data_IF_489523358270
#
_entry.id   IF_489523358270
#
_cell.length_a   1.000
_cell.length_b   1.000
_cell.length_c   1.000
_cell.angle_alpha   90.00
_cell.angle_beta   90.00
_cell.angle_gamma   90.00
#
_symmetry.space_group_name_H-M   'P 1'
#
loop_
_entity.id
_entity.type
_entity.pdbx_description
1 polymer ?
2 non-polymer ?
3 non-polymer ?
4 non-polymer ?
5 non-polymer ?
6 non-polymer ?
7 water ?
#
# COMPACT_ATOMS: atom_id res chain seq x y z
N UNK A 11 -25.20 -14.91 13.85
CA UNK A 11 -25.24 -13.46 13.67
C UNK A 11 -23.84 -12.89 13.48
N UNK A 12 -22.81 -13.71 13.72
CA UNK A 12 -21.42 -13.32 13.50
C UNK A 12 -20.80 -14.05 12.33
N UNK A 13 -21.62 -14.55 11.42
CA UNK A 13 -21.11 -15.28 10.26
C UNK A 13 -20.56 -14.32 9.22
N UNK A 14 -19.39 -14.63 8.68
CA UNK A 14 -18.77 -13.85 7.62
C UNK A 14 -18.58 -14.79 6.42
N UNK A 15 -19.05 -14.35 5.26
CA UNK A 15 -18.81 -15.06 4.01
C UNK A 15 -17.55 -14.50 3.39
N UNK A 16 -16.63 -15.35 2.95
CA UNK A 16 -15.34 -14.86 2.51
C UNK A 16 -14.78 -15.77 1.42
N UNK A 17 -13.60 -15.41 0.93
CA UNK A 17 -12.81 -16.24 0.04
C UNK A 17 -11.46 -16.52 0.71
N UNK A 18 -11.11 -17.79 0.84
CA UNK A 18 -9.93 -18.17 1.60
C UNK A 18 -9.03 -19.07 0.77
N UNK A 19 -7.72 -18.99 1.06
CA UNK A 19 -6.80 -20.05 0.69
C UNK A 19 -6.76 -21.06 1.83
N UNK A 20 -7.03 -22.32 1.54
CA UNK A 20 -6.98 -23.35 2.57
C UNK A 20 -5.56 -23.82 2.83
N UNK A 21 -4.69 -23.70 1.83
CA UNK A 21 -3.28 -24.00 1.96
C UNK A 21 -2.54 -23.10 0.98
N UNK A 22 -1.22 -23.06 1.09
CA UNK A 22 -0.42 -22.22 0.20
C UNK A 22 -0.60 -22.63 -1.25
N UNK A 23 -0.77 -21.63 -2.12
CA UNK A 23 -0.79 -21.88 -3.55
C UNK A 23 -2.08 -22.42 -4.12
N UNK A 24 -3.15 -22.51 -3.33
CA UNK A 24 -4.42 -23.00 -3.86
C UNK A 24 -5.23 -21.85 -4.46
N UNK A 25 -6.20 -22.21 -5.30
CA UNK A 25 -7.25 -21.26 -5.67
C UNK A 25 -8.00 -20.83 -4.41
N UNK A 26 -8.46 -19.59 -4.41
CA UNK A 26 -9.29 -19.10 -3.33
C UNK A 26 -10.68 -19.70 -3.44
N UNK A 27 -11.22 -20.14 -2.29
CA UNK A 27 -12.46 -20.89 -2.27
C UNK A 27 -13.50 -20.20 -1.40
N UNK A 28 -14.78 -20.37 -1.70
CA UNK A 28 -15.83 -19.87 -0.78
C UNK A 28 -15.64 -20.42 0.63
N UNK A 29 -15.78 -19.55 1.61
CA UNK A 29 -15.41 -19.90 2.97
C UNK A 29 -16.26 -19.08 3.94
N UNK A 30 -17.07 -19.76 4.76
CA UNK A 30 -17.85 -19.11 5.80
C UNK A 30 -17.20 -19.38 7.14
N UNK A 31 -17.14 -18.36 8.00
CA UNK A 31 -16.59 -18.58 9.34
C UNK A 31 -17.35 -17.76 10.37
N UNK A 32 -17.25 -18.22 11.62
CA UNK A 32 -17.87 -17.57 12.77
C UNK A 32 -16.87 -16.57 13.33
N UNK A 33 -17.16 -15.27 13.21
CA UNK A 33 -16.22 -14.26 13.66
C UNK A 33 -16.22 -14.06 15.18
N UNK A 34 -17.16 -14.67 15.89
CA UNK A 34 -17.28 -14.43 17.32
C UNK A 34 -17.85 -13.04 17.58
N UNK A 35 -18.05 -12.75 18.87
CA UNK A 35 -18.64 -11.47 19.25
C UNK A 35 -17.67 -10.33 18.97
N UNK A 36 -18.21 -9.24 18.44
CA UNK A 36 -17.43 -8.02 18.26
C UNK A 36 -16.93 -7.54 19.61
N UNK A 37 -15.66 -7.22 19.69
CA UNK A 37 -15.08 -6.80 20.96
C UNK A 37 -15.20 -5.28 21.12
N UNK A 38 -15.11 -4.78 22.35
CA UNK A 38 -15.38 -3.35 22.58
C UNK A 38 -14.48 -2.42 21.80
N UNK A 39 -13.23 -2.82 21.50
CA UNK A 39 -12.31 -1.95 20.78
C UNK A 39 -12.41 -2.07 19.27
N UNK A 40 -13.32 -2.90 18.76
CA UNK A 40 -13.40 -3.20 17.34
C UNK A 40 -14.61 -2.53 16.69
N UNK A 41 -14.55 -2.44 15.35
CA UNK A 41 -15.69 -2.04 14.53
C UNK A 41 -15.85 -3.10 13.44
N UNK A 42 -17.06 -3.16 12.89
CA UNK A 42 -17.35 -4.07 11.78
C UNK A 42 -17.78 -3.24 10.59
N UNK A 43 -17.22 -3.57 9.44
CA UNK A 43 -17.41 -2.84 8.20
C UNK A 43 -18.01 -3.79 7.17
N UNK A 44 -19.08 -3.36 6.52
CA UNK A 44 -19.58 -4.09 5.36
C UNK A 44 -18.77 -3.68 4.15
N UNK A 45 -18.07 -4.64 3.53
CA UNK A 45 -17.12 -4.33 2.46
C UNK A 45 -17.87 -3.86 1.21
N UNK A 46 -17.40 -2.75 0.63
CA UNK A 46 -17.87 -2.30 -0.68
C UNK A 46 -16.86 -2.64 -1.78
N UNK A 47 -15.58 -2.33 -1.56
CA UNK A 47 -14.51 -2.64 -2.50
C UNK A 47 -13.29 -3.11 -1.73
N UNK A 48 -12.45 -3.88 -2.41
CA UNK A 48 -11.15 -4.22 -1.82
C UNK A 48 -10.12 -4.33 -2.94
N UNK A 49 -9.04 -3.57 -2.82
CA UNK A 49 -7.96 -3.70 -3.76
C UNK A 49 -7.24 -5.02 -3.63
N UNK A 50 -6.48 -5.35 -4.66
CA UNK A 50 -5.67 -6.55 -4.72
C UNK A 50 -4.26 -6.13 -5.07
N UNK A 51 -3.27 -6.59 -4.31
CA UNK A 51 -1.89 -6.33 -4.70
C UNK A 51 -1.01 -7.53 -4.35
N UNK A 52 0.29 -7.41 -4.66
CA UNK A 52 1.17 -8.57 -4.53
C UNK A 52 1.40 -8.97 -3.09
N UNK A 53 1.20 -8.07 -2.12
CA UNK A 53 1.32 -8.47 -0.73
C UNK A 53 0.26 -9.50 -0.36
N UNK A 54 -0.93 -9.41 -0.97
CA UNK A 54 -1.93 -10.47 -0.78
C UNK A 54 -1.39 -11.80 -1.30
N UNK A 55 -0.81 -11.79 -2.50
CA UNK A 55 -0.25 -13.02 -3.07
C UNK A 55 0.81 -13.59 -2.14
N UNK A 56 1.69 -12.73 -1.62
CA UNK A 56 2.76 -13.21 -0.76
C UNK A 56 2.22 -13.90 0.47
N UNK A 57 1.19 -13.32 1.09
CA UNK A 57 0.58 -13.96 2.26
C UNK A 57 -0.14 -15.24 1.85
N UNK A 58 -0.92 -15.17 0.77
CA UNK A 58 -1.60 -16.37 0.29
C UNK A 58 -0.63 -17.53 0.08
N UNK A 59 0.59 -17.23 -0.40
CA UNK A 59 1.58 -18.26 -0.66
C UNK A 59 2.51 -18.53 0.50
N UNK A 60 2.30 -17.88 1.66
CA UNK A 60 3.14 -18.07 2.84
C UNK A 60 4.60 -17.73 2.55
N UNK A 61 4.83 -16.73 1.68
CA UNK A 61 6.18 -16.29 1.35
C UNK A 61 6.96 -15.86 2.59
N UNK A 62 6.28 -15.25 3.55
CA UNK A 62 6.93 -14.67 4.71
C UNK A 62 6.82 -15.56 5.94
N UNK A 63 6.37 -16.79 5.76
CA UNK A 63 6.30 -17.80 6.82
C UNK A 63 5.55 -17.28 8.04
N UNK A 64 4.50 -16.49 7.80
CA UNK A 64 3.67 -15.97 8.86
C UNK A 64 2.18 -16.20 8.61
N UNK A 65 1.80 -16.91 7.56
CA UNK A 65 0.38 -17.05 7.22
C UNK A 65 -0.27 -18.10 8.11
N UNK A 66 -1.48 -17.81 8.56
CA UNK A 66 -2.32 -18.76 9.29
C UNK A 66 -3.42 -19.22 8.34
N UNK A 67 -3.40 -20.55 7.98
CA UNK A 67 -4.44 -21.03 7.07
C UNK A 67 -5.63 -21.60 7.86
N UNK A 68 -6.86 -21.44 7.35
CA UNK A 68 -7.22 -20.72 6.12
C UNK A 68 -7.03 -19.22 6.25
N UNK A 69 -6.59 -18.56 5.20
CA UNK A 69 -6.34 -17.12 5.25
C UNK A 69 -7.32 -16.43 4.32
N UNK A 70 -7.99 -15.41 4.86
CA UNK A 70 -8.82 -14.48 4.11
C UNK A 70 -7.98 -13.23 3.91
N UNK A 71 -7.55 -12.98 2.68
CA UNK A 71 -6.66 -11.86 2.40
C UNK A 71 -7.49 -10.61 2.08
N UNK A 72 -6.86 -9.59 1.46
CA UNK A 72 -7.55 -8.33 1.20
C UNK A 72 -7.28 -7.30 2.29
N UNK A 73 -6.48 -6.27 1.96
CA UNK A 73 -6.09 -5.28 2.96
C UNK A 73 -6.12 -3.86 2.37
N UNK A 74 -6.94 -3.64 1.34
CA UNK A 74 -7.14 -2.32 0.71
C UNK A 74 -8.65 -2.08 0.67
N UNK A 75 -9.26 -1.95 1.85
CA UNK A 75 -10.71 -2.13 2.02
C UNK A 75 -11.40 -0.77 2.08
N UNK A 76 -12.48 -0.62 1.32
CA UNK A 76 -13.42 0.49 1.44
C UNK A 76 -14.78 -0.09 1.81
N UNK A 77 -15.40 0.41 2.87
CA UNK A 77 -16.73 -0.05 3.20
C UNK A 77 -17.40 0.88 4.19
N UNK A 78 -18.56 0.47 4.69
CA UNK A 78 -19.31 1.27 5.64
C UNK A 78 -19.42 0.56 6.98
N UNK A 79 -19.31 1.35 8.05
CA UNK A 79 -19.46 0.81 9.39
C UNK A 79 -20.87 0.25 9.57
N UNK A 80 -20.95 -1.00 10.04
CA UNK A 80 -22.24 -1.59 10.38
C UNK A 80 -22.37 -1.89 11.85
N UNK A 81 -21.28 -1.88 12.61
CA UNK A 81 -21.38 -2.09 14.05
C UNK A 81 -20.20 -1.45 14.73
N UNK A 82 -20.43 -0.91 15.92
CA UNK A 82 -19.40 -0.24 16.70
C UNK A 82 -19.27 -0.92 18.05
N UNK A 83 -18.04 -1.31 18.40
CA UNK A 83 -17.75 -1.64 19.77
C UNK A 83 -17.91 -0.41 20.65
N UNK A 84 -18.18 -0.67 21.94
CA UNK A 84 -18.52 0.42 22.86
C UNK A 84 -17.37 1.40 23.05
N UNK A 85 -16.12 1.02 22.71
CA UNK A 85 -14.99 1.91 22.90
C UNK A 85 -14.67 2.76 21.68
N UNK A 86 -15.37 2.55 20.56
CA UNK A 86 -15.07 3.33 19.37
C UNK A 86 -15.35 4.82 19.60
N UNK A 87 -14.46 5.67 19.09
CA UNK A 87 -14.57 7.11 19.24
C UNK A 87 -14.62 7.75 17.85
N UNK A 88 -15.46 8.76 17.69
CA UNK A 88 -15.44 9.55 16.47
C UNK A 88 -16.07 8.92 15.25
N UNK A 89 -16.72 7.77 15.38
CA UNK A 89 -17.26 7.06 14.23
C UNK A 89 -18.75 6.90 14.39
N UNK A 90 -19.43 6.61 13.28
CA UNK A 90 -20.86 6.35 13.36
C UNK A 90 -21.23 5.24 12.40
N UNK A 91 -22.30 4.52 12.74
CA UNK A 91 -22.82 3.52 11.83
C UNK A 91 -23.18 4.20 10.50
N UNK A 92 -22.84 3.53 9.40
CA UNK A 92 -23.13 4.05 8.07
C UNK A 92 -22.00 4.85 7.45
N UNK A 93 -21.00 5.23 8.25
CA UNK A 93 -19.89 6.02 7.76
C UNK A 93 -18.95 5.19 6.88
N UNK A 94 -18.50 5.77 5.77
CA UNK A 94 -17.55 5.08 4.90
C UNK A 94 -16.14 5.23 5.43
N UNK A 95 -15.42 4.12 5.56
CA UNK A 95 -14.08 4.10 6.09
C UNK A 95 -13.21 3.22 5.21
N UNK A 96 -11.90 3.34 5.40
CA UNK A 96 -10.94 2.46 4.78
C UNK A 96 -10.16 1.70 5.84
N UNK A 97 -9.78 0.47 5.50
CA UNK A 97 -8.91 -0.34 6.34
C UNK A 97 -7.76 -0.82 5.48
N UNK A 98 -6.54 -0.63 5.98
CA UNK A 98 -5.36 -0.98 5.24
C UNK A 98 -4.65 -2.17 5.85
N UNK A 99 -3.31 -2.14 5.82
CA UNK A 99 -2.51 -3.29 6.24
C UNK A 99 -2.72 -3.62 7.72
N UNK A 100 -2.92 -2.62 8.58
CA UNK A 100 -2.97 -2.84 10.01
C UNK A 100 -4.42 -2.85 10.49
N UNK A 101 -4.76 -3.84 11.31
CA UNK A 101 -6.09 -3.94 11.89
C UNK A 101 -6.13 -3.52 13.35
N UNK A 102 -5.15 -3.89 14.18
CA UNK A 102 -5.21 -3.58 15.60
C UNK A 102 -3.82 -3.21 16.11
N UNK A 103 -3.78 -2.33 17.12
CA UNK A 103 -2.56 -2.12 17.87
C UNK A 103 -2.95 -1.83 19.32
N UNK A 104 -1.95 -1.81 20.21
CA UNK A 104 -2.23 -1.92 21.63
C UNK A 104 -2.78 -0.64 22.26
N UNK A 105 -2.58 0.52 21.63
CA UNK A 105 -3.06 1.83 22.07
C UNK A 105 -2.33 2.42 23.28
N UNK A 106 -1.46 1.65 23.93
CA UNK A 106 -0.88 2.07 25.20
C UNK A 106 0.64 2.15 25.23
N UNK A 107 1.35 1.54 24.28
CA UNK A 107 2.80 1.65 24.29
C UNK A 107 3.22 3.08 23.92
N UNK A 108 4.51 3.38 24.12
CA UNK A 108 5.02 4.72 23.80
C UNK A 108 4.79 5.07 22.34
N UNK A 109 5.00 4.11 21.44
CA UNK A 109 4.78 4.37 20.02
C UNK A 109 3.32 4.71 19.75
N UNK A 110 2.39 3.91 20.30
CA UNK A 110 0.98 4.12 20.02
C UNK A 110 0.51 5.43 20.60
N UNK A 111 0.89 5.71 21.86
CA UNK A 111 0.39 6.89 22.54
C UNK A 111 0.94 8.15 21.89
N UNK A 112 2.10 8.05 21.23
CA UNK A 112 2.69 9.17 20.52
C UNK A 112 2.32 9.23 19.04
N UNK A 113 1.27 8.53 18.62
CA UNK A 113 0.79 8.64 17.26
C UNK A 113 1.56 7.84 16.22
N UNK A 114 2.41 6.90 16.64
CA UNK A 114 3.09 6.01 15.70
C UNK A 114 2.60 4.58 15.86
N UNK A 115 1.27 4.39 15.74
CA UNK A 115 0.66 3.10 15.99
C UNK A 115 1.17 2.03 15.04
N UNK A 116 1.65 2.41 13.85
CA UNK A 116 2.18 1.41 12.93
C UNK A 116 3.50 0.83 13.45
N UNK A 117 4.16 1.52 14.39
CA UNK A 117 5.38 1.04 15.01
C UNK A 117 5.15 0.44 16.39
N UNK A 118 3.90 0.07 16.68
CA UNK A 118 3.50 -0.46 18.00
C UNK A 118 4.47 -1.54 18.47
N UNK A 119 4.94 -1.39 19.70
CA UNK A 119 5.84 -2.38 20.32
C UNK A 119 5.10 -3.31 21.28
N UNK A 120 3.80 -3.18 21.40
CA UNK A 120 2.94 -4.11 22.13
C UNK A 120 2.27 -5.09 21.19
N UNK A 121 1.10 -5.59 21.60
CA UNK A 121 0.36 -6.51 20.76
C UNK A 121 -0.28 -5.78 19.60
N UNK A 122 -0.06 -6.26 18.38
CA UNK A 122 -0.66 -5.63 17.22
C UNK A 122 -0.97 -6.70 16.20
N UNK A 123 -1.90 -6.39 15.29
CA UNK A 123 -2.41 -7.38 14.35
C UNK A 123 -2.52 -6.76 12.97
N UNK A 124 -1.95 -7.42 11.97
CA UNK A 124 -2.12 -7.03 10.57
C UNK A 124 -3.39 -7.67 10.01
N UNK A 125 -4.09 -6.91 9.17
CA UNK A 125 -5.40 -7.28 8.64
C UNK A 125 -5.46 -8.71 8.07
N UNK A 126 -4.38 -9.18 7.43
CA UNK A 126 -4.46 -10.49 6.80
C UNK A 126 -3.46 -11.48 7.37
N UNK A 127 -2.80 -11.16 8.48
CA UNK A 127 -1.79 -12.04 9.08
C UNK A 127 -2.36 -12.52 10.40
N UNK A 128 -2.82 -13.76 10.45
CA UNK A 128 -3.51 -14.25 11.64
C UNK A 128 -4.77 -13.49 11.95
N UNK A 129 -5.43 -12.98 10.92
CA UNK A 129 -6.61 -12.11 10.99
C UNK A 129 -7.28 -12.19 9.62
N UNK A 130 -8.59 -12.00 9.60
CA UNK A 130 -9.35 -12.09 8.35
C UNK A 130 -9.49 -10.71 7.72
N UNK A 131 -9.26 -10.64 6.41
CA UNK A 131 -9.26 -9.36 5.71
C UNK A 131 -10.50 -9.11 4.90
N UNK A 132 -10.33 -8.34 3.82
CA UNK A 132 -11.39 -7.72 3.05
C UNK A 132 -11.94 -8.50 1.88
N UNK A 133 -11.41 -9.69 1.58
CA UNK A 133 -12.02 -10.56 0.58
C UNK A 133 -13.21 -11.30 1.20
N UNK A 134 -14.20 -10.51 1.62
CA UNK A 134 -15.25 -10.99 2.51
C UNK A 134 -16.41 -10.00 2.47
N UNK A 135 -17.58 -10.42 2.96
CA UNK A 135 -18.69 -9.47 2.96
C UNK A 135 -18.58 -8.48 4.12
N UNK A 136 -17.93 -8.88 5.20
CA UNK A 136 -17.68 -8.00 6.35
C UNK A 136 -16.24 -8.20 6.80
N UNK A 137 -15.71 -7.17 7.46
CA UNK A 137 -14.36 -7.21 8.00
C UNK A 137 -14.37 -6.44 9.31
N UNK A 138 -13.50 -6.84 10.22
CA UNK A 138 -13.41 -6.17 11.52
C UNK A 138 -12.00 -5.62 11.73
N UNK A 139 -11.92 -4.57 12.54
CA UNK A 139 -10.63 -3.97 12.84
C UNK A 139 -10.78 -3.15 14.10
N UNK A 140 -9.65 -2.79 14.71
CA UNK A 140 -9.71 -1.82 15.79
C UNK A 140 -10.18 -0.47 15.29
N UNK A 141 -10.90 0.25 16.16
CA UNK A 141 -11.58 1.46 15.70
C UNK A 141 -10.60 2.53 15.21
N UNK A 142 -9.40 2.60 15.79
CA UNK A 142 -8.46 3.63 15.33
C UNK A 142 -7.94 3.36 13.92
N UNK A 143 -8.08 2.13 13.43
CA UNK A 143 -7.55 1.76 12.13
C UNK A 143 -8.61 1.79 11.04
N UNK A 144 -9.83 2.16 11.36
CA UNK A 144 -10.89 2.40 10.38
C UNK A 144 -10.83 3.88 10.01
N UNK A 145 -10.26 4.18 8.85
CA UNK A 145 -9.87 5.55 8.49
C UNK A 145 -11.07 6.19 7.79
N UNK A 146 -11.61 7.29 8.33
CA UNK A 146 -12.75 7.94 7.65
C UNK A 146 -12.38 8.45 6.27
N UNK A 147 -13.28 8.22 5.31
CA UNK A 147 -13.13 8.74 3.94
C UNK A 147 -13.87 10.07 3.81
N UNK A 148 -13.23 11.04 3.14
CA UNK A 148 -13.97 12.23 2.70
C UNK A 148 -15.16 11.82 1.85
N UNK A 149 -16.28 12.53 2.03
CA UNK A 149 -17.48 12.18 1.28
C UNK A 149 -17.29 12.31 -0.23
N UNK A 150 -16.36 13.14 -0.68
CA UNK A 150 -16.19 13.38 -2.10
C UNK A 150 -15.08 12.54 -2.73
N UNK A 151 -14.57 11.54 -2.03
CA UNK A 151 -13.58 10.65 -2.60
C UNK A 151 -14.26 9.43 -3.21
N UNK A 152 -14.04 9.19 -4.50
CA UNK A 152 -14.62 8.05 -5.20
C UNK A 152 -14.26 6.73 -4.52
N UNK A 153 -15.24 5.93 -4.06
CA UNK A 153 -14.90 4.73 -3.27
C UNK A 153 -14.29 3.62 -4.11
N UNK A 154 -14.57 3.60 -5.40
CA UNK A 154 -14.16 2.51 -6.27
C UNK A 154 -12.64 2.47 -6.46
N UNK A 155 -11.98 3.62 -6.47
CA UNK A 155 -10.54 3.68 -6.68
C UNK A 155 -9.76 4.03 -5.43
N UNK A 156 -10.44 4.23 -4.30
CA UNK A 156 -9.78 4.70 -3.08
C UNK A 156 -9.04 3.59 -2.36
N UNK A 157 -9.48 2.34 -2.49
CA UNK A 157 -8.87 1.24 -1.77
C UNK A 157 -7.37 1.18 -1.88
N UNK A 158 -6.84 1.24 -3.11
CA UNK A 158 -5.38 1.15 -3.27
C UNK A 158 -4.61 2.25 -2.58
N UNK A 159 -5.25 3.37 -2.23
CA UNK A 159 -4.54 4.41 -1.49
C UNK A 159 -4.11 3.94 -0.11
N UNK A 160 -4.88 3.01 0.47
CA UNK A 160 -4.58 2.52 1.81
C UNK A 160 -3.37 1.59 1.84
N UNK A 161 -2.80 1.24 0.69
CA UNK A 161 -1.61 0.41 0.61
C UNK A 161 -0.54 1.03 -0.27
N UNK A 162 -0.77 1.01 -1.59
CA UNK A 162 0.16 1.67 -2.49
C UNK A 162 0.33 3.14 -2.18
N UNK A 163 -0.78 3.82 -1.95
CA UNK A 163 -0.71 5.25 -1.72
C UNK A 163 0.07 5.61 -0.48
N UNK A 164 -0.25 4.96 0.64
CA UNK A 164 0.38 5.34 1.91
C UNK A 164 1.86 4.97 1.90
N UNK A 165 2.25 3.89 1.21
CA UNK A 165 3.67 3.54 1.22
C UNK A 165 4.51 4.53 0.43
N UNK A 166 3.92 5.26 -0.52
CA UNK A 166 4.63 6.37 -1.16
C UNK A 166 4.51 7.66 -0.35
N UNK A 167 3.32 7.91 0.18
CA UNK A 167 3.04 9.14 0.92
C UNK A 167 3.92 9.26 2.17
N UNK A 168 4.10 8.17 2.89
CA UNK A 168 4.81 8.27 4.16
C UNK A 168 6.28 8.65 4.00
N UNK A 169 7.03 8.10 3.04
CA UNK A 169 8.38 8.63 2.81
C UNK A 169 8.40 10.09 2.38
N UNK A 170 7.39 10.57 1.63
CA UNK A 170 7.36 12.00 1.33
C UNK A 170 7.28 12.82 2.61
N UNK A 171 6.43 12.40 3.55
CA UNK A 171 6.36 13.08 4.84
C UNK A 171 7.65 12.94 5.63
N UNK A 172 8.17 11.71 5.75
CA UNK A 172 9.31 11.46 6.62
C UNK A 172 10.57 12.18 6.13
N UNK A 173 10.80 12.17 4.82
CA UNK A 173 11.98 12.83 4.26
C UNK A 173 11.76 14.31 3.98
N UNK A 174 10.60 14.85 4.35
CA UNK A 174 10.29 16.27 4.13
C UNK A 174 10.51 16.67 2.68
N UNK A 175 10.00 15.83 1.77
CA UNK A 175 10.12 16.11 0.34
C UNK A 175 9.23 17.29 -0.03
N UNK A 176 9.76 18.20 -0.86
CA UNK A 176 9.03 19.38 -1.32
C UNK A 176 9.08 19.42 -2.85
N UNK A 177 8.31 20.36 -3.43
CA UNK A 177 8.21 20.46 -4.88
C UNK A 177 9.56 20.73 -5.55
N UNK A 178 10.52 21.30 -4.81
CA UNK A 178 11.83 21.57 -5.39
C UNK A 178 12.66 20.31 -5.64
N UNK A 179 12.32 19.20 -4.98
CA UNK A 179 13.15 18.02 -5.03
C UNK A 179 12.92 17.22 -6.31
N UNK A 180 13.90 16.39 -6.64
CA UNK A 180 13.85 15.48 -7.78
C UNK A 180 13.76 14.06 -7.23
N UNK A 181 12.69 13.35 -7.56
CA UNK A 181 12.44 11.99 -7.04
C UNK A 181 12.50 11.01 -8.20
N UNK A 182 13.20 9.90 -8.00
CA UNK A 182 13.21 8.81 -8.96
C UNK A 182 12.31 7.67 -8.51
N UNK A 183 11.71 6.99 -9.48
CA UNK A 183 10.83 5.85 -9.23
C UNK A 183 11.34 4.67 -10.05
N UNK A 184 11.69 3.58 -9.38
CA UNK A 184 12.26 2.40 -10.03
C UNK A 184 11.16 1.37 -10.21
N UNK A 185 10.89 1.02 -11.47
CA UNK A 185 9.82 0.08 -11.79
C UNK A 185 8.46 0.74 -11.73
N UNK A 186 7.67 0.59 -12.79
CA UNK A 186 6.35 1.22 -12.82
C UNK A 186 5.28 0.18 -13.06
N UNK A 187 5.02 -0.65 -12.07
CA UNK A 187 3.79 -1.42 -12.01
C UNK A 187 2.69 -0.56 -11.43
N UNK A 188 1.74 -1.21 -10.77
CA UNK A 188 0.71 -0.45 -10.06
C UNK A 188 1.29 0.47 -9.01
N UNK A 189 2.35 0.03 -8.33
CA UNK A 189 2.94 0.83 -7.26
C UNK A 189 3.68 2.04 -7.82
N UNK A 190 4.46 1.86 -8.89
CA UNK A 190 5.12 3.00 -9.52
C UNK A 190 4.13 3.99 -10.11
N UNK A 191 3.03 3.49 -10.64
CA UNK A 191 1.97 4.34 -11.16
C UNK A 191 1.41 5.26 -10.07
N UNK A 192 1.08 4.69 -8.91
CA UNK A 192 0.59 5.52 -7.80
C UNK A 192 1.65 6.52 -7.38
N UNK A 193 2.92 6.10 -7.38
CA UNK A 193 3.99 7.01 -6.97
C UNK A 193 4.06 8.22 -7.90
N UNK A 194 3.96 8.00 -9.21
CA UNK A 194 4.07 9.11 -10.15
C UNK A 194 2.93 10.11 -9.96
N UNK A 195 1.70 9.63 -9.80
CA UNK A 195 0.57 10.55 -9.64
C UNK A 195 0.69 11.37 -8.36
N UNK A 196 1.13 10.72 -7.28
CA UNK A 196 1.30 11.43 -6.02
C UNK A 196 2.43 12.46 -6.13
N UNK A 197 3.55 12.08 -6.73
CA UNK A 197 4.65 13.01 -6.91
C UNK A 197 4.27 14.16 -7.84
N UNK A 198 3.43 13.91 -8.84
CA UNK A 198 3.00 15.01 -9.70
C UNK A 198 2.18 16.04 -8.92
N UNK A 199 1.25 15.57 -8.09
CA UNK A 199 0.50 16.47 -7.21
C UNK A 199 1.41 17.20 -6.23
N UNK A 200 2.51 16.56 -5.85
CA UNK A 200 3.46 17.15 -4.91
C UNK A 200 4.28 18.27 -5.53
N UNK A 201 4.35 18.33 -6.86
CA UNK A 201 5.11 19.33 -7.57
C UNK A 201 6.54 18.94 -7.88
N UNK A 202 6.97 17.75 -7.48
CA UNK A 202 8.37 17.35 -7.63
C UNK A 202 8.73 17.19 -9.10
N UNK A 203 10.04 17.26 -9.37
CA UNK A 203 10.55 16.75 -10.63
C UNK A 203 10.62 15.23 -10.52
N UNK A 204 10.26 14.53 -11.60
CA UNK A 204 10.03 13.09 -11.54
C UNK A 204 10.82 12.39 -12.63
N UNK A 205 11.62 11.38 -12.26
CA UNK A 205 12.22 10.47 -13.22
C UNK A 205 11.67 9.06 -12.97
N UNK A 206 11.21 8.41 -14.03
CA UNK A 206 10.76 7.03 -13.96
C UNK A 206 11.76 6.13 -14.65
N UNK A 207 12.18 5.07 -13.95
CA UNK A 207 13.05 4.04 -14.51
C UNK A 207 12.18 2.87 -14.97
N UNK A 208 12.21 2.57 -16.25
CA UNK A 208 11.42 1.51 -16.85
C UNK A 208 12.30 0.63 -17.72
N UNK A 209 12.07 -0.68 -17.65
CA UNK A 209 12.76 -1.61 -18.52
C UNK A 209 12.06 -1.79 -19.87
N UNK A 210 10.78 -1.39 -19.95
CA UNK A 210 10.00 -1.47 -21.18
C UNK A 210 10.08 -0.14 -21.94
N UNK A 211 10.94 -0.04 -22.95
CA UNK A 211 11.11 1.26 -23.64
C UNK A 211 9.88 1.74 -24.39
N UNK A 212 8.85 0.89 -24.55
CA UNK A 212 7.67 1.30 -25.28
C UNK A 212 6.76 2.22 -24.47
N UNK A 213 6.86 2.20 -23.14
CA UNK A 213 5.94 2.92 -22.29
C UNK A 213 6.33 4.37 -22.02
N UNK A 214 7.33 4.89 -22.75
CA UNK A 214 7.87 6.21 -22.44
C UNK A 214 6.82 7.31 -22.59
N UNK A 215 5.98 7.22 -23.63
CA UNK A 215 4.97 8.27 -23.83
C UNK A 215 3.90 8.23 -22.75
N UNK A 216 3.47 7.02 -22.34
CA UNK A 216 2.46 6.91 -21.30
C UNK A 216 2.98 7.35 -19.94
N UNK A 217 4.25 7.05 -19.64
CA UNK A 217 4.81 7.50 -18.37
C UNK A 217 4.89 9.01 -18.31
N UNK A 218 5.31 9.64 -19.42
CA UNK A 218 5.39 11.10 -19.43
C UNK A 218 4.02 11.73 -19.29
N UNK A 219 3.00 11.17 -19.95
CA UNK A 219 1.64 11.68 -19.79
C UNK A 219 1.14 11.44 -18.37
N UNK A 220 1.62 10.37 -17.73
CA UNK A 220 1.27 10.10 -16.34
C UNK A 220 1.83 11.16 -15.40
N UNK A 221 2.88 11.88 -15.80
CA UNK A 221 3.43 12.94 -14.97
C UNK A 221 4.95 12.91 -14.89
N UNK A 222 5.56 11.86 -15.41
CA UNK A 222 7.02 11.74 -15.37
C UNK A 222 7.66 12.82 -16.23
N UNK A 223 8.66 13.50 -15.66
CA UNK A 223 9.41 14.48 -16.44
C UNK A 223 10.48 13.81 -17.29
N UNK A 224 11.04 12.70 -16.82
CA UNK A 224 12.09 11.99 -17.53
C UNK A 224 11.84 10.50 -17.40
N UNK A 225 12.26 9.75 -18.42
CA UNK A 225 12.14 8.29 -18.43
C UNK A 225 13.50 7.72 -18.83
N UNK A 226 14.00 6.81 -18.01
CA UNK A 226 15.32 6.21 -18.20
C UNK A 226 15.16 4.70 -18.35
N UNK A 227 15.81 4.13 -19.37
CA UNK A 227 15.88 2.69 -19.53
C UNK A 227 16.69 2.10 -18.38
N UNK A 228 16.00 1.44 -17.44
CA UNK A 228 16.70 0.84 -16.32
C UNK A 228 17.59 -0.33 -16.74
N UNK A 229 17.42 -0.86 -17.96
CA UNK A 229 18.32 -1.88 -18.45
C UNK A 229 19.61 -1.29 -19.02
N UNK A 230 19.60 -0.03 -19.43
CA UNK A 230 20.80 0.60 -20.00
C UNK A 230 21.70 1.02 -18.84
N UNK A 231 22.83 0.34 -18.69
CA UNK A 231 23.76 0.67 -17.61
C UNK A 231 24.34 2.07 -17.78
N UNK A 232 24.74 2.42 -19.01
CA UNK A 232 25.30 3.75 -19.24
C UNK A 232 24.28 4.84 -18.95
N UNK A 233 23.00 4.58 -19.22
CA UNK A 233 21.97 5.59 -19.00
C UNK A 233 21.71 5.80 -17.51
N UNK A 234 21.72 4.72 -16.73
CA UNK A 234 21.55 4.88 -15.28
C UNK A 234 22.75 5.62 -14.69
N UNK A 235 23.95 5.28 -15.16
CA UNK A 235 25.16 6.00 -14.74
C UNK A 235 25.02 7.49 -15.02
N UNK A 236 24.43 7.85 -16.16
CA UNK A 236 24.26 9.25 -16.54
C UNK A 236 23.28 10.00 -15.63
N UNK A 237 22.55 9.30 -14.76
CA UNK A 237 21.72 9.94 -13.76
C UNK A 237 22.46 10.20 -12.44
N UNK A 238 23.79 10.16 -12.46
CA UNK A 238 24.55 10.33 -11.23
C UNK A 238 24.20 11.64 -10.54
N UNK A 239 23.95 11.56 -9.24
CA UNK A 239 23.79 12.74 -8.41
C UNK A 239 22.51 13.51 -8.57
N UNK A 240 21.48 12.93 -9.20
CA UNK A 240 20.27 13.68 -9.50
C UNK A 240 19.18 13.64 -8.41
N UNK A 241 19.03 12.54 -7.67
CA UNK A 241 17.77 12.32 -6.93
C UNK A 241 17.92 12.59 -5.44
N UNK A 242 17.01 13.41 -4.91
CA UNK A 242 16.90 13.54 -3.47
C UNK A 242 16.29 12.31 -2.84
N UNK A 243 15.49 11.58 -3.60
CA UNK A 243 14.79 10.42 -3.08
C UNK A 243 14.61 9.46 -4.23
N UNK A 244 14.88 8.20 -3.99
CA UNK A 244 14.76 7.15 -4.99
C UNK A 244 13.81 6.11 -4.39
N UNK A 245 12.69 5.88 -5.05
CA UNK A 245 11.69 4.94 -4.55
C UNK A 245 11.77 3.65 -5.37
N UNK A 246 12.11 2.55 -4.71
CA UNK A 246 12.20 1.25 -5.36
C UNK A 246 10.93 0.47 -5.12
N UNK A 247 10.34 -0.05 -6.21
CA UNK A 247 9.22 -0.97 -6.15
C UNK A 247 9.63 -2.39 -6.53
N UNK A 248 10.90 -2.62 -6.83
CA UNK A 248 11.36 -3.82 -7.53
C UNK A 248 11.40 -5.03 -6.60
N UNK A 249 11.98 -6.13 -7.09
CA UNK A 249 12.04 -7.37 -6.34
C UNK A 249 13.20 -8.25 -6.84
N UNK A 250 14.28 -7.62 -7.28
CA UNK A 250 15.44 -8.37 -7.78
C UNK A 250 16.74 -7.81 -7.20
N UNK A 253 21.34 -3.53 -9.91
CA UNK A 253 22.67 -3.00 -9.62
C UNK A 253 22.57 -1.85 -8.64
N UNK A 254 22.60 -2.19 -7.34
CA UNK A 254 22.32 -1.19 -6.31
C UNK A 254 23.44 -0.17 -6.18
N UNK A 255 24.67 -0.55 -6.54
CA UNK A 255 25.75 0.43 -6.56
C UNK A 255 25.47 1.54 -7.57
N UNK A 256 25.06 1.15 -8.79
CA UNK A 256 24.76 2.12 -9.82
C UNK A 256 23.62 3.06 -9.40
N UNK A 257 22.58 2.50 -8.78
CA UNK A 257 21.44 3.34 -8.41
C UNK A 257 21.73 4.21 -7.20
N UNK A 258 22.53 3.72 -6.24
CA UNK A 258 22.92 4.60 -5.15
C UNK A 258 23.73 5.77 -5.68
N UNK A 259 24.48 5.58 -6.77
CA UNK A 259 25.21 6.69 -7.35
C UNK A 259 24.30 7.77 -7.92
N UNK A 260 23.05 7.42 -8.28
CA UNK A 260 22.13 8.43 -8.80
C UNK A 260 21.56 9.32 -7.71
N UNK A 261 21.77 8.99 -6.43
CA UNK A 261 21.32 9.89 -5.37
C UNK A 261 22.18 11.14 -5.34
N UNK A 262 21.52 12.27 -5.15
CA UNK A 262 22.16 13.53 -4.81
C UNK A 262 22.76 13.45 -3.41
N UNK A 263 23.66 14.38 -3.06
CA UNK A 263 24.12 14.46 -1.66
C UNK A 263 22.93 14.56 -0.71
N UNK A 264 23.03 13.85 0.41
CA UNK A 264 21.97 13.70 1.41
C UNK A 264 20.74 12.96 0.88
N UNK A 265 20.82 12.33 -0.30
CA UNK A 265 19.67 11.63 -0.82
C UNK A 265 19.44 10.29 -0.14
N UNK A 266 18.25 9.73 -0.35
CA UNK A 266 17.89 8.47 0.28
C UNK A 266 17.34 7.49 -0.75
N UNK A 267 17.78 6.24 -0.63
CA UNK A 267 17.18 5.11 -1.33
C UNK A 267 16.13 4.52 -0.40
N UNK A 268 14.87 4.49 -0.83
CA UNK A 268 13.79 4.09 0.06
C UNK A 268 13.05 2.91 -0.55
N UNK A 269 13.02 1.79 0.19
CA UNK A 269 12.38 0.59 -0.28
C UNK A 269 10.90 0.57 0.10
N UNK A 270 10.02 0.31 -0.87
CA UNK A 270 8.59 0.33 -0.60
C UNK A 270 8.07 -1.04 -0.17
N UNK A 271 8.13 -2.04 -1.05
CA UNK A 271 7.58 -3.35 -0.75
C UNK A 271 8.60 -4.30 -0.13
N UNK A 272 8.10 -5.27 0.64
CA UNK A 272 9.00 -6.16 1.37
C UNK A 272 9.62 -7.17 0.43
N UNK A 273 10.77 -6.81 -0.14
CA UNK A 273 11.60 -7.78 -0.83
C UNK A 273 12.39 -8.60 0.17
N UNK A 274 12.51 -9.90 -0.09
CA UNK A 274 13.27 -10.77 0.81
C UNK A 274 14.73 -10.90 0.40
N UNK A 275 15.08 -10.54 -0.83
CA UNK A 275 16.46 -10.62 -1.27
C UNK A 275 17.29 -9.56 -0.55
N UNK A 276 18.34 -9.94 0.17
CA UNK A 276 19.20 -8.94 0.82
C UNK A 276 19.80 -7.99 -0.20
N UNK A 277 19.97 -6.74 0.22
CA UNK A 277 20.57 -5.71 -0.63
C UNK A 277 22.00 -5.48 -0.16
N UNK A 278 23.01 -5.76 -0.98
CA UNK A 278 24.39 -5.49 -0.56
C UNK A 278 24.66 -4.00 -0.68
N UNK A 279 25.07 -3.38 0.42
CA UNK A 279 25.28 -1.94 0.46
C UNK A 279 26.75 -1.69 0.75
N UNK A 280 27.40 -0.92 -0.11
CA UNK A 280 28.75 -0.46 0.15
C UNK A 280 28.67 0.74 1.09
N UNK A 281 29.30 0.62 2.25
CA UNK A 281 29.33 1.70 3.23
C UNK A 281 29.95 2.95 2.65
N UNK A 282 31.00 2.78 1.83
CA UNK A 282 31.62 3.92 1.19
C UNK A 282 30.66 4.73 0.34
N UNK A 283 29.70 4.06 -0.31
CA UNK A 283 28.75 4.81 -1.11
C UNK A 283 27.81 5.64 -0.25
N UNK A 284 27.50 5.17 0.97
CA UNK A 284 26.70 5.98 1.90
C UNK A 284 27.55 7.09 2.52
N UNK A 285 28.79 6.77 2.90
CA UNK A 285 29.63 7.74 3.59
C UNK A 285 29.92 8.93 2.70
N UNK A 286 30.25 8.67 1.44
CA UNK A 286 30.83 9.73 0.61
C UNK A 286 29.81 10.84 0.33
N UNK A 287 28.54 10.48 0.13
CA UNK A 287 27.51 11.47 -0.13
C UNK A 287 26.57 11.76 1.01
N UNK A 288 26.81 11.23 2.21
CA UNK A 288 25.87 11.31 3.33
C UNK A 288 24.50 10.78 2.92
N UNK A 289 24.49 9.64 2.23
CA UNK A 289 23.27 9.03 1.72
C UNK A 289 22.74 7.99 2.71
N UNK A 290 21.47 7.64 2.55
CA UNK A 290 20.82 6.69 3.43
C UNK A 290 20.07 5.64 2.63
N UNK A 291 19.89 4.48 3.26
CA UNK A 291 18.99 3.43 2.79
C UNK A 291 17.93 3.24 3.87
N UNK A 292 16.67 3.24 3.46
CA UNK A 292 15.62 3.19 4.46
C UNK A 292 14.41 2.47 3.89
N UNK A 293 13.48 2.19 4.78
CA UNK A 293 12.20 1.64 4.41
C UNK A 293 11.22 2.18 5.43
N UNK A 294 9.95 2.04 5.12
CA UNK A 294 8.92 2.50 6.04
C UNK A 294 7.70 1.61 5.91
N UNK A 295 6.93 1.47 6.95
CA UNK A 295 5.78 0.55 6.89
C UNK A 295 4.58 1.17 6.19
N UNK A 296 3.39 0.79 6.63
CA UNK A 296 2.16 1.07 5.92
C UNK A 296 1.32 2.19 6.54
N UNK A 297 1.96 3.07 7.31
CA UNK A 297 1.32 4.27 7.79
C UNK A 297 0.56 4.13 9.10
N UNK A 298 0.60 5.18 9.91
CA UNK A 298 -0.24 5.28 11.10
C UNK A 298 -1.51 6.06 10.75
N UNK A 299 -2.53 6.01 11.64
CA UNK A 299 -3.82 6.60 11.28
C UNK A 299 -3.78 8.07 10.88
N UNK A 300 -2.95 8.90 11.52
CA UNK A 300 -2.92 10.32 11.13
C UNK A 300 -2.48 10.50 9.68
N UNK A 301 -1.43 9.79 9.27
CA UNK A 301 -0.97 9.91 7.89
C UNK A 301 -1.99 9.33 6.91
N UNK A 302 -2.65 8.24 7.29
CA UNK A 302 -3.68 7.68 6.41
C UNK A 302 -4.82 8.68 6.22
N UNK A 303 -5.23 9.33 7.30
CA UNK A 303 -6.26 10.36 7.17
C UNK A 303 -5.80 11.50 6.28
N UNK A 304 -4.55 11.94 6.47
CA UNK A 304 -4.03 13.04 5.66
C UNK A 304 -4.01 12.67 4.19
N UNK A 305 -3.62 11.42 3.88
CA UNK A 305 -3.55 11.01 2.49
C UNK A 305 -4.91 11.02 1.83
N UNK A 306 -5.93 10.51 2.53
CA UNK A 306 -7.27 10.47 1.94
C UNK A 306 -7.79 11.89 1.72
N UNK A 307 -7.53 12.79 2.66
CA UNK A 307 -7.91 14.19 2.48
C UNK A 307 -7.20 14.82 1.29
N UNK A 308 -5.90 14.54 1.15
CA UNK A 308 -5.13 15.07 0.02
C UNK A 308 -5.65 14.53 -1.30
N UNK A 309 -5.98 13.25 -1.34
CA UNK A 309 -6.48 12.67 -2.59
C UNK A 309 -7.85 13.20 -2.94
N UNK A 310 -8.64 13.62 -1.96
CA UNK A 310 -9.91 14.24 -2.31
C UNK A 310 -9.71 15.60 -2.96
N UNK A 311 -8.61 16.27 -2.65
CA UNK A 311 -8.31 17.57 -3.22
C UNK A 311 -7.56 17.48 -4.55
N UNK A 312 -6.61 16.55 -4.65
CA UNK A 312 -5.85 16.29 -5.87
C UNK A 312 -6.14 14.86 -6.30
N UNK A 313 -6.61 14.70 -7.53
CA UNK A 313 -6.90 13.36 -8.03
C UNK A 313 -5.65 12.51 -8.05
N UNK A 314 -5.35 11.80 -6.97
CA UNK A 314 -4.19 10.91 -7.00
C UNK A 314 -4.59 9.46 -7.17
N UNK A 315 -5.88 9.16 -7.23
CA UNK A 315 -6.34 7.77 -7.24
C UNK A 315 -5.88 7.06 -8.51
N UNK A 316 -5.49 5.80 -8.42
CA UNK A 316 -4.97 5.10 -9.59
C UNK A 316 -6.09 4.73 -10.55
N UNK A 317 -5.69 4.53 -11.80
CA UNK A 317 -6.55 3.83 -12.76
C UNK A 317 -6.74 2.40 -12.28
N UNK A 318 -7.98 1.93 -12.26
CA UNK A 318 -8.26 0.62 -11.69
C UNK A 318 -8.94 -0.26 -12.74
N UNK A 319 -8.77 -1.57 -12.59
CA UNK A 319 -9.57 -2.57 -13.28
C UNK A 319 -10.45 -3.25 -12.24
N UNK A 320 -11.75 -3.26 -12.47
CA UNK A 320 -12.72 -3.75 -11.48
C UNK A 320 -13.17 -5.17 -11.83
N UNK A 321 -13.10 -6.08 -10.85
CA UNK A 321 -13.64 -7.42 -10.93
C UNK A 321 -14.67 -7.63 -9.82
N UNK A 322 -15.74 -8.37 -10.08
CA UNK A 322 -16.57 -8.85 -8.96
C UNK A 322 -15.73 -9.75 -8.06
N UNK A 323 -16.04 -9.69 -6.76
CA UNK A 323 -15.32 -10.52 -5.79
C UNK A 323 -15.46 -12.00 -6.10
N UNK A 324 -16.58 -12.40 -6.71
CA UNK A 324 -16.79 -13.80 -7.12
C UNK A 324 -15.85 -14.24 -8.23
N UNK A 325 -15.06 -13.32 -8.78
CA UNK A 325 -14.05 -13.60 -9.79
C UNK A 325 -12.65 -13.30 -9.27
N UNK A 326 -12.44 -13.53 -7.97
CA UNK A 326 -11.14 -13.22 -7.36
C UNK A 326 -10.01 -14.00 -8.01
N UNK A 327 -10.23 -15.28 -8.32
CA UNK A 327 -9.15 -16.05 -8.91
C UNK A 327 -8.78 -15.54 -10.30
N UNK A 328 -9.78 -15.08 -11.05
CA UNK A 328 -9.51 -14.43 -12.34
C UNK A 328 -8.74 -13.14 -12.14
N UNK A 329 -9.07 -12.38 -11.08
CA UNK A 329 -8.35 -11.15 -10.79
C UNK A 329 -6.91 -11.42 -10.41
N UNK A 330 -6.68 -12.49 -9.65
CA UNK A 330 -5.31 -12.85 -9.30
C UNK A 330 -4.52 -13.25 -10.54
N UNK A 331 -5.15 -13.96 -11.48
CA UNK A 331 -4.47 -14.29 -12.72
C UNK A 331 -4.13 -13.01 -13.50
N UNK A 332 -5.05 -12.05 -13.53
CA UNK A 332 -4.78 -10.79 -14.21
C UNK A 332 -3.61 -10.04 -13.57
N UNK A 333 -3.56 -10.00 -12.23
CA UNK A 333 -2.41 -9.40 -11.56
C UNK A 333 -1.11 -10.08 -12.00
N UNK A 334 -1.12 -11.41 -12.04
CA UNK A 334 0.12 -12.12 -12.35
C UNK A 334 0.57 -11.90 -13.80
N UNK A 335 -0.36 -11.58 -14.70
CA UNK A 335 -0.02 -11.37 -16.10
C UNK A 335 0.82 -10.11 -16.34
N UNK A 336 0.84 -9.18 -15.38
CA UNK A 336 1.53 -7.92 -15.57
C UNK A 336 0.81 -6.90 -16.42
N UNK A 337 -0.37 -7.23 -16.95
CA UNK A 337 -1.06 -6.38 -17.91
C UNK A 337 -2.03 -5.39 -17.27
N UNK A 338 -2.22 -5.44 -15.95
CA UNK A 338 -3.19 -4.56 -15.31
C UNK A 338 -2.77 -3.10 -15.41
N UNK A 339 -3.74 -2.23 -15.66
CA UNK A 339 -3.51 -0.79 -15.77
C UNK A 339 -4.52 -0.10 -14.85
N UNK A 340 -4.17 0.10 -13.58
CA UNK A 340 -2.87 -0.29 -13.04
C UNK A 340 -3.04 -1.05 -11.72
N UNK A 341 -4.15 -0.83 -11.04
CA UNK A 341 -4.47 -1.56 -9.83
C UNK A 341 -5.80 -2.30 -10.02
N UNK A 342 -5.86 -3.50 -9.47
CA UNK A 342 -7.06 -4.33 -9.54
C UNK A 342 -7.84 -4.13 -8.26
N UNK A 343 -9.16 -3.95 -8.40
CA UNK A 343 -10.06 -3.78 -7.26
C UNK A 343 -11.21 -4.78 -7.40
N UNK A 344 -11.59 -5.40 -6.29
CA UNK A 344 -12.73 -6.32 -6.23
C UNK A 344 -13.94 -5.56 -5.72
N UNK A 345 -15.09 -5.72 -6.40
CA UNK A 345 -16.34 -5.19 -5.89
C UNK A 345 -17.07 -6.30 -5.14
N UNK A 346 -17.44 -6.04 -3.89
CA UNK A 346 -18.13 -7.06 -3.12
C UNK A 346 -19.49 -7.35 -3.75
N UNK A 347 -19.78 -8.65 -3.97
CA UNK A 347 -21.02 -9.07 -4.63
C UNK A 347 -21.63 -10.29 -3.93
N UNK A 348 -21.61 -10.30 -2.60
CA UNK A 348 -22.16 -11.42 -1.86
C UNK A 348 -23.68 -11.34 -1.79
N UNK A 349 -24.31 -12.50 -1.66
CA UNK A 349 -25.76 -12.54 -1.49
C UNK A 349 -26.14 -11.93 -0.14
N UNK A 350 -27.20 -11.13 -0.17
CA UNK A 350 -27.61 -10.37 1.01
C UNK A 350 -28.34 -11.25 2.03
#
# INVERSE_FOLDING_TARGET
MAHHHHHHMSNNTIQAYAAMQAGEKLVPYKFDAGELQPHQVEVKVEYCGLCHSDISVLNNEWHSTVYPVVAGHEIIGRIVALGSEAKGLQIGQRVGIGWTAESCQACDECIGGQQVLCTGENIATIVGHAGGFADKVRAGWQWAIPLPEDLDPESAGPLLCGGITVFDPLLKHKIQATHHVGVIGIGGLGHIAIKLLKAWGCEITAFSSNPDKTEELKAMGADHVVNSRDTEAVKAQKGKFDLLLSTVNVTLNWRAFISTLAPNGSLHFLGLTLEPVPVSVGSLIDGAKSVTGSPTGSPAALRQLLKFAARKKIAPQIELFPMSQLNEAIERLHSGQARYRIVLKADFAE
#
